data_IF_984041563475
#
_entry.id   IF_984041563475
#
_cell.length_a   1.000
_cell.length_b   1.000
_cell.length_c   1.000
_cell.angle_alpha   90.00
_cell.angle_beta   90.00
_cell.angle_gamma   90.00
#
_symmetry.space_group_name_H-M   'P 1'
#
loop_
_entity.id
_entity.type
_entity.pdbx_description
1 polymer ?
#
# COMPACT_ATOMS: atom_id res chain seq x y z
N UNK A 1 3.11 3.35 -16.58
CA UNK A 1 4.02 3.43 -17.81
C UNK A 1 5.35 3.09 -17.64
N UNK A 2 5.73 4.37 -17.12
CA UNK A 2 7.44 4.98 -16.80
C UNK A 2 8.38 3.63 -16.17
N UNK A 3 7.79 3.24 -15.42
CA UNK A 3 8.52 2.02 -14.42
C UNK A 3 8.87 0.85 -15.74
N UNK A 4 7.30 0.63 -16.18
CA UNK A 4 7.60 -0.29 -17.48
C UNK A 4 8.26 -0.07 -18.57
N UNK A 5 8.49 1.03 -19.41
CA UNK A 5 9.13 1.74 -20.04
C UNK A 5 10.41 1.77 -19.71
N UNK A 6 11.31 2.41 -18.65
CA UNK A 6 12.40 2.79 -18.35
C UNK A 6 13.08 2.47 -16.74
N UNK A 7 11.91 1.86 -16.06
CA UNK A 7 12.43 1.63 -14.63
C UNK A 7 12.07 -0.01 -14.12
N UNK A 8 11.56 0.18 -12.48
CA UNK A 8 11.49 -1.20 -12.09
C UNK A 8 11.31 -2.58 -12.97
N UNK A 9 9.98 -2.37 -13.29
CA UNK A 9 9.14 -3.39 -13.90
C UNK A 9 9.54 -3.28 -15.75
N UNK A 10 10.62 -3.05 -16.00
CA UNK A 10 11.47 -3.33 -17.36
C UNK A 10 11.32 -4.35 -17.72
N UNK A 11 10.84 -5.20 -18.98
CA UNK A 11 10.85 -6.65 -19.33
C UNK A 11 9.33 -7.84 -18.79
N UNK A 12 8.61 -7.17 -17.69
CA UNK A 12 7.75 -7.74 -17.23
C UNK A 12 6.58 -7.33 -17.90
N UNK A 13 6.12 -8.74 -18.40
CA UNK A 13 4.64 -8.10 -19.08
C UNK A 13 3.51 -8.44 -18.42
N UNK A 14 3.25 -8.44 -16.92
CA UNK A 14 2.30 -8.36 -16.33
C UNK A 14 3.00 -8.01 -14.79
N UNK A 15 2.53 -6.58 -14.26
CA UNK A 15 2.74 -6.37 -13.45
C UNK A 15 1.13 -5.42 -12.52
N UNK A 16 1.24 -5.13 -11.62
CA UNK A 16 0.55 -4.18 -10.38
C UNK A 16 1.61 -3.08 -9.86
N UNK A 17 1.60 -2.39 -10.07
CA UNK A 17 1.93 -0.94 -9.61
C UNK A 17 1.23 -0.30 -8.71
N UNK A 18 1.43 -0.04 -7.71
CA UNK A 18 0.60 0.43 -6.40
C UNK A 18 1.03 1.85 -6.12
N UNK A 19 0.10 2.55 -6.40
CA UNK A 19 0.72 4.09 -5.58
C UNK A 19 0.26 4.63 -4.10
N UNK A 20 0.87 4.71 -3.04
CA UNK A 20 0.28 5.16 -2.05
C UNK A 20 0.86 6.55 -1.56
N UNK A 21 0.38 7.64 -1.80
CA UNK A 21 0.55 8.63 -1.95
C UNK A 21 -0.91 9.60 -0.95
N UNK A 22 -1.34 11.11 -1.58
CA UNK A 22 -1.96 10.95 -1.13
C UNK A 22 -3.58 10.74 -1.21
N UNK A 23 -3.32 10.14 -2.94
CA UNK A 23 -4.35 9.04 -2.89
C UNK A 23 -3.38 7.39 -3.17
N UNK A 24 -4.71 6.76 -2.82
CA UNK A 24 -4.28 5.41 -3.09
C UNK A 24 -4.87 5.01 -4.58
N UNK A 25 -4.06 3.76 -5.77
CA UNK A 25 -4.27 3.89 -6.92
C UNK A 25 -3.24 2.67 -7.66
N UNK A 26 -3.94 2.28 -8.31
CA UNK A 26 -3.14 0.88 -9.31
C UNK A 26 -3.02 1.45 -10.37
N UNK A 27 -1.90 0.79 -11.03
CA UNK A 27 -1.90 0.87 -12.63
C UNK A 27 -1.15 -0.73 -12.80
N UNK A 28 -2.26 -1.67 -13.48
CA UNK A 28 -2.24 -2.94 -14.19
C UNK A 28 -1.34 -2.76 -15.72
N UNK A 29 -0.33 -4.04 -15.50
CA UNK A 29 0.00 -4.24 -17.04
C UNK A 29 -0.17 -5.35 -17.29
N UNK A 30 -1.04 -6.21 -18.06
CA UNK A 30 -0.74 -7.37 -18.69
C UNK A 30 -0.93 -7.78 -20.03
N UNK A 31 -0.32 -8.72 -20.18
CA UNK A 31 0.69 -9.22 -21.73
C UNK A 31 1.43 -7.65 -22.64
N UNK A 32 1.74 -6.86 -21.76
CA UNK A 32 2.39 -5.84 -21.88
C UNK A 32 1.78 -4.45 -22.23
N UNK A 33 0.44 -4.77 -22.12
CA UNK A 33 -0.49 -3.80 -22.81
C UNK A 33 -1.25 -2.88 -21.03
N UNK A 34 -1.61 -1.73 -21.49
CA UNK A 34 -1.93 -0.98 -20.25
C UNK A 34 -3.36 -1.57 -20.16
N UNK A 35 -4.33 -2.53 -19.54
CA UNK A 35 -6.20 -2.06 -19.62
C UNK A 35 -6.92 -0.37 -19.45
N UNK A 36 -7.79 -0.12 -19.70
CA UNK A 36 -8.35 0.94 -20.05
C UNK A 36 -7.29 1.50 -20.87
N UNK A 37 -5.84 1.80 -21.66
CA UNK A 37 -5.89 2.99 -22.48
C UNK A 37 -6.33 4.00 -23.25
N UNK A 38 -7.62 3.64 -23.85
CA UNK A 38 -8.47 3.84 -24.83
C UNK A 38 -9.68 4.84 -23.51
N UNK A 39 -9.61 4.60 -22.04
CA UNK A 39 -10.68 5.41 -21.09
C UNK A 39 -9.76 6.43 -20.47
N UNK A 40 -9.98 7.16 -19.55
CA UNK A 40 -9.71 8.08 -18.55
C UNK A 40 -9.30 7.25 -16.93
N UNK A 41 -10.20 6.00 -17.52
CA UNK A 41 -9.87 5.08 -15.61
C UNK A 41 -8.91 4.57 -15.11
N UNK A 42 -8.45 4.83 -14.33
CA UNK A 42 -7.58 4.65 -13.32
C UNK A 42 -7.95 3.35 -12.54
N UNK A 43 -6.99 2.16 -11.83
CA UNK A 43 -7.35 1.24 -10.92
C UNK A 43 -7.87 1.62 -9.57
N UNK A 44 -8.69 2.19 -9.62
CA UNK A 44 -9.28 2.81 -8.09
C UNK A 44 -9.01 1.86 -7.01
N UNK A 45 -8.23 1.49 -6.80
CA UNK A 45 -8.57 0.38 -5.43
C UNK A 45 -8.62 1.14 -4.09
N UNK A 46 -7.86 2.45 -4.32
CA UNK A 46 -8.04 3.18 -2.73
C UNK A 46 -9.69 3.21 -2.84
N UNK A 47 -10.79 2.95 -3.33
CA UNK A 47 -12.34 2.64 -3.27
C UNK A 47 -12.62 1.81 -3.42
N UNK A 48 -12.05 0.80 -2.90
CA UNK A 48 -12.13 -0.60 -2.50
C UNK A 48 -12.66 -0.72 -1.18
N UNK A 49 -13.51 -1.15 -0.27
CA UNK A 49 -13.75 -1.28 0.80
C UNK A 49 -12.97 -2.58 1.82
N UNK A 50 -12.87 -2.03 2.49
CA UNK A 50 -11.31 -2.71 3.48
C UNK A 50 -12.41 -2.96 5.07
N UNK A 51 -13.12 -1.68 5.37
CA UNK A 51 -13.50 -1.98 6.63
C UNK A 51 -15.08 -1.60 6.33
N UNK A 52 -15.71 -2.36 6.73
CA UNK A 52 -17.83 -2.50 6.52
C UNK A 52 -18.13 -1.40 7.32
N UNK A 53 -17.20 -0.69 8.28
CA UNK A 53 -17.83 -0.13 9.15
C UNK A 53 -16.89 1.24 9.24
N UNK A 54 -15.87 1.57 8.10
CA UNK A 54 -15.33 2.28 8.43
C UNK A 54 -15.20 4.11 8.46
N UNK A 55 -14.60 4.80 8.19
CA UNK A 55 -14.60 6.51 8.08
C UNK A 55 -15.38 6.27 6.45
N UNK A 56 -16.13 7.30 6.73
CA UNK A 56 -16.74 7.73 5.24
C UNK A 56 -15.83 8.42 4.27
N UNK A 57 -15.87 7.75 3.14
CA UNK A 57 -14.87 7.93 1.80
C UNK A 57 -15.56 9.16 1.53
N UNK A 58 -14.73 10.64 0.79
CA UNK A 58 -15.16 11.47 -0.18
C UNK A 58 -16.15 10.83 -1.38
N UNK A 59 -15.78 9.47 -2.11
CA UNK A 59 -16.58 8.96 -2.75
C UNK A 59 -18.04 8.55 -2.56
N UNK A 60 -18.33 9.27 -1.03
CA UNK A 60 -19.66 8.54 -0.44
C UNK A 60 -19.91 6.77 0.05
N UNK A 61 -18.55 6.16 -0.11
CA UNK A 61 -19.16 5.14 0.25
C UNK A 61 -17.94 4.58 2.18
N UNK A 62 -18.23 3.62 2.67
CA UNK A 62 -17.49 3.97 4.08
C UNK A 62 -16.06 2.64 4.15
N UNK A 63 -15.25 2.99 4.66
CA UNK A 63 -13.73 2.35 4.79
C UNK A 63 -13.22 1.67 3.58
N UNK A 64 -13.29 2.41 2.94
CA UNK A 64 -12.70 2.65 1.69
C UNK A 64 -11.00 2.48 2.13
N UNK A 65 -10.10 1.36 1.46
CA UNK A 65 -8.60 1.46 1.77
C UNK A 65 -8.04 3.08 1.41
N UNK A 66 -8.27 3.90 0.85
CA UNK A 66 -7.53 4.80 0.87
C UNK A 66 -7.60 5.92 1.80
N UNK A 67 -9.11 5.70 3.48
CA UNK A 67 -9.38 6.15 4.36
C UNK A 67 -8.18 5.57 5.36
N UNK A 68 -7.65 4.68 5.19
CA UNK A 68 -6.72 4.03 5.74
C UNK A 68 -5.32 3.74 5.42
N UNK A 69 -5.07 3.81 4.35
CA UNK A 69 -3.77 3.82 3.63
C UNK A 69 -2.84 5.10 2.66
N UNK A 70 -4.16 6.26 2.74
CA UNK A 70 -3.78 7.89 1.99
C UNK A 70 -2.11 8.20 3.33
N UNK A 71 -1.61 8.91 2.86
CA UNK A 71 -0.21 9.95 3.90
C UNK A 71 -0.80 10.23 4.39
N UNK A 72 -1.96 11.00 4.28
CA UNK A 72 -2.76 11.97 4.85
C UNK A 72 -3.83 10.94 6.85
N UNK A 73 -4.48 9.94 5.89
CA UNK A 73 -5.16 9.37 6.67
C UNK A 73 -3.86 8.75 7.83
N UNK A 74 -2.90 7.83 7.25
CA UNK A 74 -1.92 6.99 8.27
C UNK A 74 -1.62 8.59 9.40
N UNK A 75 -1.18 9.71 8.76
CA UNK A 75 -0.87 10.44 9.55
C UNK A 75 -1.67 11.37 10.93
N UNK A 76 -2.91 11.22 10.31
CA UNK A 76 -3.99 11.16 11.34
C UNK A 76 -4.17 10.13 12.01
N UNK A 77 -4.37 9.07 11.94
CA UNK A 77 -4.45 7.96 13.04
C UNK A 77 -3.25 6.94 13.66
N UNK A 78 -2.17 8.07 13.07
CA UNK A 78 -0.67 8.14 13.90
C UNK A 78 -0.63 9.00 14.96
N UNK A 79 -1.17 10.37 14.37
CA UNK A 79 -1.44 11.51 15.82
C UNK A 79 -2.56 11.15 16.47
N UNK A 80 -3.30 10.81 16.25
CA UNK A 80 -4.54 9.79 17.42
C UNK A 80 -4.02 9.10 18.01
N UNK A 81 -2.79 7.89 17.54
CA UNK A 81 -2.22 7.29 18.95
C UNK A 81 -1.14 7.66 19.18
N UNK A 82 -0.81 8.65 18.82
CA UNK A 82 0.38 9.28 19.82
C UNK A 82 -0.25 10.11 20.48
N UNK A 83 -0.90 10.68 20.89
CA UNK A 83 -1.74 11.95 21.29
C UNK A 83 -1.90 10.38 23.11
N UNK A 84 -2.11 9.18 22.77
CA UNK A 84 -2.47 8.02 23.95
C UNK A 84 -1.34 7.47 24.17
N UNK A 85 -0.07 7.52 23.36
CA UNK A 85 1.23 7.12 24.05
C UNK A 85 1.92 8.17 24.65
N UNK A 86 2.68 7.50 25.39
CA UNK A 86 3.73 8.25 26.45
C UNK A 86 4.97 7.86 26.05
N UNK A 87 5.22 6.82 25.38
CA UNK A 87 6.62 6.80 25.09
C UNK A 87 6.96 6.31 23.47
N UNK A 88 6.17 6.85 22.71
CA UNK A 88 6.36 6.89 21.41
C UNK A 88 8.13 8.09 20.74
N UNK A 89 8.85 7.10 19.88
CA UNK A 89 9.69 8.06 19.68
C UNK A 89 9.73 9.26 18.74
N UNK A 90 7.94 9.15 17.98
CA UNK A 90 7.67 10.11 17.30
C UNK A 90 7.02 11.35 17.70
N UNK A 91 7.73 11.75 19.75
CA UNK A 91 7.31 12.82 20.47
C UNK A 91 8.55 13.19 20.07
N UNK A 92 8.26 15.01 20.32
CA UNK A 92 9.41 15.40 19.92
C UNK A 92 9.99 16.14 18.56
N UNK A 93 9.05 15.92 17.84
CA UNK A 93 9.50 16.10 16.16
C UNK A 93 8.56 16.11 16.12
N UNK A 94 7.92 17.34 14.37
CA UNK A 94 6.89 17.48 13.52
C UNK A 94 6.55 15.71 13.20
N UNK A 95 5.49 15.52 12.90
CA UNK A 95 4.89 14.13 12.48
C UNK A 95 4.68 14.06 11.19
N UNK A 96 5.64 13.47 10.88
CA UNK A 96 5.94 13.49 8.97
C UNK A 96 5.52 11.68 8.44
N UNK A 97 5.80 11.10 7.10
CA UNK A 97 6.35 10.15 6.80
C UNK A 97 7.29 9.81 7.22
N UNK A 98 8.47 10.30 6.99
CA UNK A 98 10.15 10.24 7.69
C UNK A 98 9.84 10.47 8.76
N UNK A 99 9.25 10.79 9.54
CA UNK A 99 9.71 10.66 11.17
C UNK A 99 8.65 9.19 11.57
N UNK A 100 7.58 8.86 10.92
CA UNK A 100 6.88 7.94 10.92
C UNK A 100 8.50 6.79 10.70
N UNK A 101 8.88 6.73 9.50
CA UNK A 101 9.45 5.66 9.04
C UNK A 101 10.96 5.36 9.63
N UNK A 102 11.58 6.39 9.97
CA UNK A 102 12.85 6.37 10.92
C UNK A 102 12.15 6.21 12.12
N UNK A 103 11.07 6.33 13.11
CA UNK A 103 11.08 5.79 14.24
C UNK A 103 10.62 4.25 13.85
N UNK A 104 9.79 4.04 13.30
CA UNK A 104 9.48 2.50 12.84
C UNK A 104 11.02 1.69 12.76
N UNK A 105 11.99 1.94 11.73
CA UNK A 105 13.04 1.61 11.94
C UNK A 105 14.15 1.40 12.67
N UNK A 106 13.83 2.39 14.28
CA UNK A 106 14.49 2.23 14.99
C UNK A 106 13.73 1.60 16.30
N UNK A 107 12.93 0.61 15.94
CA UNK A 107 12.25 -0.28 16.69
C UNK A 107 10.88 0.50 17.87
N UNK A 108 10.70 1.38 16.90
CA UNK A 108 9.60 2.72 17.87
C UNK A 108 7.87 1.79 17.32
N UNK A 109 7.65 0.77 18.36
CA UNK A 109 6.59 0.04 18.30
C UNK A 109 5.20 0.63 18.06
N UNK A 110 4.87 1.63 18.17
CA UNK A 110 3.35 2.35 17.36
C UNK A 110 3.62 2.85 16.22
N UNK A 111 4.52 3.33 16.16
CA UNK A 111 5.44 3.63 14.45
C UNK A 111 5.24 2.06 13.65
N UNK A 112 5.89 0.95 14.29
CA UNK A 112 6.22 -0.26 13.31
C UNK A 112 4.25 -0.99 13.56
N UNK A 113 3.81 -0.91 14.50
CA UNK A 113 2.34 -1.23 14.03
C UNK A 113 1.41 -0.57 13.60
N UNK A 114 1.41 0.81 13.53
CA UNK A 114 0.85 1.69 12.12
C UNK A 114 1.04 1.16 10.59
N UNK A 115 2.49 1.50 10.48
CA UNK A 115 3.22 1.03 9.19
C UNK A 115 2.74 -1.03 8.70
N UNK A 116 2.52 -1.64 9.69
CA UNK A 116 1.91 -3.11 9.74
C UNK A 116 0.36 -3.34 9.31
N UNK A 117 -0.36 -2.26 10.10
CA UNK A 117 -1.73 -1.80 9.39
C UNK A 117 -1.89 -1.76 8.49
N UNK A 118 -1.17 -1.01 8.15
CA UNK A 118 -0.97 -0.59 6.50
C UNK A 118 -0.72 -1.54 5.53
N UNK A 119 -0.13 -2.20 6.06
CA UNK A 119 0.63 -3.19 5.18
C UNK A 119 0.04 -4.17 4.93
N UNK A 120 -0.96 -4.78 6.00
CA UNK A 120 -1.68 -5.41 5.87
C UNK A 120 -3.11 -5.36 5.33
N UNK A 121 -3.83 -3.74 5.41
CA UNK A 121 -5.10 -3.73 4.61
C UNK A 121 -3.99 -3.88 3.07
N UNK A 122 -3.21 -3.18 2.38
CA UNK A 122 -2.64 -3.15 1.56
C UNK A 122 -2.71 -4.54 0.81
N UNK A 123 -1.54 -5.44 1.45
CA UNK A 123 -1.52 -6.78 1.03
C UNK A 123 -2.71 -7.38 0.59
N UNK A 124 -4.10 -7.08 1.95
CA UNK A 124 -4.90 -8.07 1.44
C UNK A 124 -5.39 -7.40 -0.02
N UNK A 125 -5.66 -6.18 -0.31
CA UNK A 125 -6.09 -6.23 -1.60
C UNK A 125 -5.30 -6.61 -2.62
N UNK A 126 -4.16 -6.44 -2.20
CA UNK A 126 -3.09 -6.85 -3.73
C UNK A 126 -3.21 -8.39 -3.85
N UNK A 127 -3.26 -9.22 -2.76
CA UNK A 127 -3.84 -10.56 -2.78
C UNK A 127 -5.04 -10.85 -3.65
N UNK A 128 -5.66 -10.28 -3.50
CA UNK A 128 -7.02 -10.12 -4.51
C UNK A 128 -6.97 -9.98 -6.30
N UNK A 129 -5.80 -8.84 -6.02
CA UNK A 129 -5.44 -8.80 -7.15
C UNK A 129 -4.95 -9.60 -8.13
N UNK A 130 -3.81 -9.84 -7.43
CA UNK A 130 -2.73 -11.25 -7.18
C UNK A 130 -3.82 -12.32 -8.40
N UNK A 131 -4.61 -13.23 -7.42
CA UNK A 131 -5.69 -14.00 -7.84
C UNK A 131 -6.49 -13.78 -9.03
N UNK A 132 -6.50 -12.22 -9.61
CA UNK A 132 -6.96 -12.11 -10.59
C UNK A 132 -6.56 -11.70 -11.79
N UNK A 133 -4.97 -10.96 -11.64
CA UNK A 133 -4.34 -10.45 -12.49
C UNK A 133 -2.92 -11.64 -12.75
N UNK A 134 -2.72 -12.69 -11.90
CA UNK A 134 -1.47 -13.15 -12.11
C UNK A 134 0.12 -12.50 -12.21
N UNK A 135 0.28 -11.46 -11.61
CA UNK A 135 1.42 -10.64 -11.94
C UNK A 135 2.65 -11.02 -11.88
N UNK A 136 3.92 -10.97 -12.82
CA UNK A 136 5.43 -11.36 -12.40
C UNK A 136 5.72 -10.45 -11.40
N UNK A 137 5.59 -8.88 -11.37
CA UNK A 137 6.26 -8.19 -10.24
C UNK A 137 4.92 -7.03 -9.55
N UNK A 138 4.84 -6.85 -8.61
CA UNK A 138 4.46 -5.94 -7.93
C UNK A 138 5.72 -4.94 -7.22
N UNK A 139 5.21 -3.69 -8.10
CA UNK A 139 5.75 -2.20 -7.51
C UNK A 139 5.38 -1.36 -6.20
N UNK A 140 5.49 -0.85 -5.41
CA UNK A 140 4.99 0.16 -4.76
C UNK A 140 5.72 1.31 -4.60
N UNK A 141 5.34 2.24 -5.45
CA UNK A 141 5.60 3.87 -5.50
C UNK A 141 5.09 4.56 -4.09
N UNK A 142 5.41 4.93 -2.78
CA UNK A 142 5.52 5.21 -1.71
C UNK A 142 6.60 5.95 -1.18
N UNK A 143 6.18 7.55 -0.24
CA UNK A 143 7.11 7.54 0.87
C UNK A 143 6.95 6.39 1.72
N UNK A 144 6.54 5.82 2.07
CA UNK A 144 6.48 4.35 3.05
C UNK A 144 7.65 3.91 2.73
N UNK A 145 7.74 3.21 1.64
CA UNK A 145 9.34 2.57 0.79
C UNK A 145 10.27 2.90 1.66
N UNK A 146 10.46 4.24 2.34
CA UNK A 146 11.27 4.05 3.34
C UNK A 146 11.45 3.34 4.50
N UNK A 147 10.32 2.69 5.04
CA UNK A 147 10.66 2.01 5.87
C UNK A 147 10.10 0.37 5.37
N UNK A 148 10.67 -0.06 3.66
CA UNK A 148 10.51 -1.44 3.16
C UNK A 148 10.19 -2.29 3.78
N UNK A 149 11.79 -2.20 4.68
CA UNK A 149 11.94 -3.95 5.36
C UNK A 149 10.92 -4.17 6.72
N UNK A 150 9.84 -3.15 6.84
CA UNK A 150 8.70 -3.31 7.79
C UNK A 150 7.26 -3.59 6.93
N UNK A 151 7.67 -2.44 5.80
CA UNK A 151 6.15 -2.85 5.04
C UNK A 151 6.12 -3.76 3.91
N UNK A 152 6.83 -4.28 3.38
CA UNK A 152 7.57 -5.57 1.98
C UNK A 152 6.65 -6.48 2.59
N UNK A 153 7.29 -7.12 3.73
CA UNK A 153 7.55 -8.17 4.45
C UNK A 153 6.23 -8.62 4.43
N UNK A 154 5.58 -7.73 5.11
CA UNK A 154 3.78 -7.78 5.68
C UNK A 154 2.74 -7.95 4.29
N UNK A 155 2.82 -6.84 3.34
CA UNK A 155 2.22 -6.94 1.88
C UNK A 155 2.63 -8.32 1.51
N UNK A 156 3.81 -8.78 2.05
CA UNK A 156 4.35 -9.94 0.51
C UNK A 156 3.61 -10.88 1.21
N UNK A 157 3.71 -11.45 3.19
CA UNK A 157 2.84 -12.22 3.30
C UNK A 157 1.49 -12.17 3.51
N UNK A 158 0.79 -11.42 3.22
CA UNK A 158 -0.32 -11.09 3.07
C UNK A 158 -0.61 -12.06 2.01
N UNK A 159 0.11 -11.19 0.37
CA UNK A 159 0.15 -12.08 -0.39
C UNK A 159 -0.06 -13.37 -0.84
N UNK A 160 1.42 -13.97 -0.07
CA UNK A 160 1.27 -15.72 0.24
C UNK A 160 0.29 -16.84 1.03
N UNK A 161 -0.38 -15.86 1.94
CA UNK A 161 -1.74 -16.19 2.88
C UNK A 161 -2.85 -16.22 1.91
N UNK A 162 -3.15 -15.07 1.54
CA UNK A 162 -4.75 -15.10 1.04
C UNK A 162 -4.54 -14.88 -0.56
N UNK A 163 -3.49 -15.43 -1.55
CA UNK A 163 -3.24 -15.46 -3.08
C UNK A 163 -3.54 -16.64 -3.04
N UNK A 164 -3.35 -17.61 -4.65
CA UNK A 164 -3.31 -18.85 -4.86
C UNK A 164 -1.63 -19.39 -4.84
N UNK A 165 -1.35 -20.06 -3.84
CA UNK A 165 0.14 -20.16 -4.25
C UNK A 165 0.96 -20.47 -5.10
N UNK A 166 0.38 -20.69 -6.64
CA UNK A 166 0.56 -21.09 -7.67
C UNK A 166 1.17 -19.96 -8.48
N UNK A 167 0.64 -18.72 -8.10
CA UNK A 167 0.57 -17.29 -8.35
C UNK A 167 1.24 -16.01 -7.33
N UNK A 168 1.67 -16.98 -6.18
CA UNK A 168 1.86 -15.95 -4.99
C UNK A 168 3.23 -16.26 -5.28
N UNK A 169 4.14 -17.76 -5.24
CA UNK A 169 5.00 -18.22 -4.67
C UNK A 169 6.39 -17.81 -5.49
N UNK A 170 6.17 -17.35 -6.08
CA UNK A 170 7.57 -15.86 -7.21
C UNK A 170 7.63 -14.73 -7.06
N UNK A 171 6.31 -14.28 -6.84
CA UNK A 171 6.22 -12.73 -6.74
C UNK A 171 7.05 -12.15 -6.33
N UNK A 172 7.60 -10.93 -6.41
CA UNK A 172 8.26 -10.18 -5.82
C UNK A 172 7.31 -8.34 -5.64
N UNK A 173 7.62 -8.47 -4.30
CA UNK A 173 6.81 -6.87 -4.47
C UNK A 173 8.16 -5.63 -3.98
#
# INVERSE_FOLDING_TARGET
MAEALFGASRGARDVIQVVIDHNVGAGVITDGHLPHAGSSSLVEIGHTQVDPYGKRCYCGNHGCLETIASVDSILELAQLRLNQSMSSMLHGQPLTVDSLCQAALRGDLLAKDIITGVGAHVGRILAIMVNLFNPQKILIGSPLSKAADILFPVISDSIRQQALPAYSQHISV
#
